data_IF_449710251710
#
_entry.id   IF_449710251710
#
_cell.length_a   1.000
_cell.length_b   1.000
_cell.length_c   1.000
_cell.angle_alpha   90.00
_cell.angle_beta   90.00
_cell.angle_gamma   90.00
#
_symmetry.space_group_name_H-M   'P 1'
#
loop_
_entity.id
_entity.type
_entity.pdbx_description
1 polymer ?
#
# COMPACT_ATOMS: atom_id res chain seq x y z
N UNK A 1 -40.80 3.77 47.91
CA UNK A 1 -40.45 3.05 46.37
C UNK A 1 -40.13 4.51 45.70
N UNK A 2 -38.61 4.95 45.45
CA UNK A 2 -38.20 5.71 45.29
C UNK A 2 -37.75 5.77 43.65
N UNK A 3 -38.36 6.01 42.72
CA UNK A 3 -37.70 6.36 40.77
C UNK A 3 -36.53 6.09 40.69
N UNK A 4 -36.19 4.81 39.74
CA UNK A 4 -34.78 5.05 39.61
C UNK A 4 -34.39 6.36 38.37
N UNK A 5 -33.36 7.06 38.62
CA UNK A 5 -32.62 7.94 37.90
C UNK A 5 -32.31 7.20 36.44
N UNK A 6 -32.79 7.66 35.66
CA UNK A 6 -32.24 6.93 34.39
C UNK A 6 -31.20 7.88 33.84
N UNK A 7 -30.06 6.99 33.83
CA UNK A 7 -28.27 7.82 33.99
C UNK A 7 -28.42 7.79 32.51
N UNK A 8 -28.95 9.06 31.58
CA UNK A 8 -28.48 8.88 29.89
C UNK A 8 -27.34 9.50 29.43
N UNK A 9 -26.45 8.49 29.55
CA UNK A 9 -25.01 8.91 29.39
C UNK A 9 -24.83 8.83 27.71
N UNK A 10 -25.38 9.55 27.07
CA UNK A 10 -25.44 10.03 25.65
C UNK A 10 -24.34 10.12 25.08
N UNK A 11 -23.26 8.78 25.05
CA UNK A 11 -21.59 9.33 24.57
C UNK A 11 -22.07 9.49 22.69
N UNK A 12 -21.52 11.02 22.56
CA UNK A 12 -21.31 11.34 21.59
C UNK A 12 -20.40 11.37 21.06
N UNK A 13 -20.40 10.43 20.06
CA UNK A 13 -18.86 10.16 19.48
C UNK A 13 -18.41 11.41 18.49
N UNK A 14 -17.97 12.21 19.14
CA UNK A 14 -17.35 13.43 18.25
C UNK A 14 -15.94 12.61 17.17
N UNK A 15 -15.77 12.41 15.89
CA UNK A 15 -15.09 12.49 15.01
C UNK A 15 -14.45 13.56 14.43
N UNK A 16 -13.08 13.04 14.34
CA UNK A 16 -12.14 14.51 14.32
C UNK A 16 -11.53 13.78 12.14
N UNK A 17 -11.75 13.87 11.75
CA UNK A 17 -11.53 14.04 10.08
C UNK A 17 -10.41 14.69 10.14
N UNK A 18 -9.31 14.23 9.93
CA UNK A 18 -8.06 15.05 9.24
C UNK A 18 -7.82 14.66 8.07
N UNK A 19 -7.96 16.04 7.01
CA UNK A 19 -7.56 15.72 5.79
C UNK A 19 -6.40 16.68 5.23
N UNK A 20 -5.08 16.29 5.27
CA UNK A 20 -4.13 16.57 4.84
C UNK A 20 -3.84 17.15 3.59
N UNK A 21 -5.14 16.93 2.82
CA UNK A 21 -4.75 17.02 1.08
C UNK A 21 -5.42 18.52 0.44
N UNK A 22 -6.42 18.60 1.95
CA UNK A 22 -6.98 20.31 1.39
C UNK A 22 -6.13 21.79 1.88
N UNK A 23 -4.65 21.45 2.57
CA UNK A 23 -3.83 22.09 3.15
C UNK A 23 -2.40 22.27 2.60
N UNK A 24 -2.24 23.56 2.38
CA UNK A 24 -0.32 23.70 2.24
C UNK A 24 0.70 23.48 3.02
N UNK A 25 1.93 22.93 2.44
CA UNK A 25 2.19 22.74 3.86
C UNK A 25 3.06 24.06 4.30
N UNK A 26 2.97 25.37 3.92
CA UNK A 26 2.95 26.71 4.11
C UNK A 26 1.64 26.78 5.96
N UNK A 27 0.61 26.22 5.61
CA UNK A 27 -0.44 26.63 6.43
C UNK A 27 0.03 25.57 7.78
N UNK A 28 0.62 24.66 7.88
CA UNK A 28 0.80 23.80 8.66
C UNK A 28 2.04 24.25 9.23
N UNK A 29 2.83 25.09 8.60
CA UNK A 29 3.92 26.12 8.90
C UNK A 29 3.79 27.36 9.64
N UNK A 30 2.60 27.61 9.18
CA UNK A 30 2.23 28.68 9.89
C UNK A 30 1.31 28.06 11.10
N UNK A 31 0.68 27.64 11.53
CA UNK A 31 0.01 26.95 12.37
C UNK A 31 0.89 26.52 13.51
N UNK A 32 1.91 25.97 12.91
CA UNK A 32 3.25 25.65 14.38
C UNK A 32 3.78 26.86 14.94
N UNK A 33 4.25 27.79 14.18
CA UNK A 33 4.63 29.24 14.55
C UNK A 33 3.67 29.87 15.02
N UNK A 34 2.44 29.81 14.59
CA UNK A 34 1.21 30.58 15.39
C UNK A 34 0.63 30.37 16.06
N UNK A 35 0.42 29.60 16.48
CA UNK A 35 -0.55 28.71 17.05
C UNK A 35 -2.34 29.21 16.14
N UNK A 36 -2.46 29.68 14.84
CA UNK A 36 -3.30 30.10 14.51
C UNK A 36 -4.12 28.90 14.24
N UNK A 37 -5.35 29.39 14.95
CA UNK A 37 -6.41 28.15 14.53
C UNK A 37 -7.24 28.26 12.93
N UNK A 38 -7.54 29.41 12.64
CA UNK A 38 -8.01 29.00 11.41
C UNK A 38 -7.11 28.49 9.87
N UNK A 39 -6.02 28.31 10.42
CA UNK A 39 -5.02 28.11 9.16
C UNK A 39 -5.28 26.47 9.32
N UNK A 40 -5.92 25.71 10.67
CA UNK A 40 -5.97 24.57 10.73
C UNK A 40 -7.18 23.70 10.76
N UNK A 41 -8.14 24.53 11.23
CA UNK A 41 -9.66 24.06 10.40
C UNK A 41 -9.18 23.37 8.50
N UNK A 42 -8.70 24.34 7.92
CA UNK A 42 -8.39 23.56 6.60
C UNK A 42 -8.26 22.46 6.73
N UNK A 43 -7.33 21.79 7.41
CA UNK A 43 -7.35 19.97 7.50
C UNK A 43 -8.19 19.26 8.58
N UNK A 44 -9.06 20.26 9.32
CA UNK A 44 -9.90 19.63 9.60
C UNK A 44 -11.27 19.33 9.60
N UNK A 45 -12.02 18.22 8.94
CA UNK A 45 -13.43 18.20 9.11
C UNK A 45 -13.88 17.49 9.58
N UNK A 46 -14.82 18.13 11.09
CA UNK A 46 -15.71 17.68 12.31
C UNK A 46 -16.76 17.91 11.67
N UNK A 47 -17.63 16.96 11.52
CA UNK A 47 -19.31 16.61 11.63
C UNK A 47 -19.81 16.22 12.87
N UNK A 48 -19.98 16.97 13.30
CA UNK A 48 -21.13 16.62 14.44
C UNK A 48 -22.58 15.71 14.01
N UNK A 49 -22.75 14.92 13.40
CA UNK A 49 -23.96 14.15 13.54
C UNK A 49 -25.03 14.62 14.33
N UNK A 50 -25.69 15.94 13.84
CA UNK A 50 -27.02 16.26 14.16
C UNK A 50 -27.05 17.77 13.25
N UNK A 51 -27.87 17.68 11.89
CA UNK A 51 -28.30 19.06 11.62
C UNK A 51 -28.94 19.95 12.55
N UNK A 52 -28.45 21.44 12.87
CA UNK A 52 -28.85 22.32 12.79
C UNK A 52 -27.72 23.93 13.16
N UNK A 53 -28.49 24.62 12.24
CA UNK A 53 -27.44 25.66 12.13
C UNK A 53 -26.15 26.25 12.05
N UNK A 54 -25.76 27.21 11.10
CA UNK A 54 -24.75 28.27 11.08
C UNK A 54 -24.60 28.78 12.57
N UNK A 55 -23.47 28.74 12.77
CA UNK A 55 -22.65 29.91 13.13
C UNK A 55 -20.93 29.24 14.08
N UNK A 56 -20.51 29.97 13.62
CA UNK A 56 -19.21 29.92 14.77
C UNK A 56 -18.32 28.84 14.84
N UNK A 57 -17.53 28.47 13.88
CA UNK A 57 -16.38 27.35 13.31
C UNK A 57 -15.51 27.94 14.56
N UNK A 58 -15.36 28.91 15.61
CA UNK A 58 -14.31 29.24 15.92
C UNK A 58 -14.10 28.56 17.56
N UNK A 59 -15.25 27.97 18.33
CA UNK A 59 -15.35 27.84 19.17
C UNK A 59 -15.93 26.52 20.36
N UNK A 60 -16.01 25.64 18.77
CA UNK A 60 -16.40 24.05 19.27
C UNK A 60 -14.72 22.89 19.64
N UNK A 61 -13.77 23.39 19.63
CA UNK A 61 -12.48 22.95 19.87
C UNK A 61 -12.11 23.50 20.95
N UNK A 62 -12.33 22.57 22.29
CA UNK A 62 -11.70 23.48 23.42
C UNK A 62 -10.84 23.34 24.03
N UNK A 63 -9.87 24.02 24.53
CA UNK A 63 -8.65 24.21 24.82
C UNK A 63 -8.02 22.90 24.47
N UNK A 64 -7.46 22.74 23.47
CA UNK A 64 -6.32 21.79 22.79
C UNK A 64 -5.03 21.84 23.25
N UNK A 65 -4.89 21.09 24.81
CA UNK A 65 -3.55 20.84 25.56
C UNK A 65 -2.56 20.83 24.82
N UNK A 66 -1.65 21.97 25.01
CA UNK A 66 -0.36 21.73 23.60
C UNK A 66 0.03 20.31 23.10
N UNK A 67 0.18 19.07 24.03
CA UNK A 67 0.18 17.56 23.47
C UNK A 67 -0.56 17.22 22.17
N UNK A 68 -2.03 17.49 22.52
CA UNK A 68 -2.82 17.13 21.58
C UNK A 68 -2.73 18.18 20.66
N UNK A 69 -2.04 19.29 20.27
CA UNK A 69 -1.80 19.79 18.87
C UNK A 69 -0.91 19.32 17.92
N UNK A 70 0.27 18.93 19.18
CA UNK A 70 1.54 18.37 18.22
C UNK A 70 1.10 16.52 18.22
N UNK A 71 0.41 15.79 18.58
CA UNK A 71 0.24 14.81 18.11
C UNK A 71 -0.45 15.19 16.66
N UNK A 72 -1.31 16.35 16.65
CA UNK A 72 -2.22 16.30 15.44
C UNK A 72 -1.34 16.44 14.19
N UNK A 73 -0.52 17.69 14.75
CA UNK A 73 0.99 18.36 13.60
C UNK A 73 1.61 16.99 12.76
N UNK A 74 1.70 15.94 13.87
CA UNK A 74 3.17 14.56 13.54
C UNK A 74 2.32 13.81 12.70
N UNK A 75 0.83 13.88 13.31
CA UNK A 75 -0.08 13.03 11.96
C UNK A 75 0.15 13.64 10.55
N UNK A 76 -0.48 14.79 10.60
CA UNK A 76 -0.40 15.35 9.36
C UNK A 76 0.71 15.38 8.76
N UNK A 77 1.96 15.64 9.07
CA UNK A 77 3.48 15.52 8.75
C UNK A 77 3.81 14.16 8.30
N UNK A 78 3.53 13.61 9.16
CA UNK A 78 4.15 11.94 8.61
C UNK A 78 3.05 11.13 7.35
N UNK A 79 1.48 11.72 7.36
CA UNK A 79 0.45 11.65 6.04
C UNK A 79 1.34 12.67 4.50
N UNK A 80 1.82 13.34 5.19
CA UNK A 80 2.38 14.43 3.87
C UNK A 80 3.78 13.17 3.54
N UNK A 81 4.39 13.31 4.44
CA UNK A 81 6.02 12.49 4.08
C UNK A 81 5.46 11.09 3.68
N UNK A 82 4.26 10.16 3.68
CA UNK A 82 3.69 8.92 3.60
C UNK A 82 3.69 9.35 1.52
N UNK A 83 2.74 10.21 1.61
CA UNK A 83 2.03 10.65 0.21
C UNK A 83 3.08 11.56 -0.60
N UNK A 84 4.39 11.94 -0.42
CA UNK A 84 5.22 12.34 -0.81
C UNK A 84 5.88 11.37 -1.50
N UNK A 85 6.16 9.78 -0.85
CA UNK A 85 6.81 9.05 -0.86
C UNK A 85 6.14 7.83 -1.94
N UNK A 86 4.95 7.92 -1.89
CA UNK A 86 4.09 6.91 -2.76
C UNK A 86 4.27 6.73 -4.47
N UNK A 87 4.52 8.39 -4.97
CA UNK A 87 4.80 8.11 -5.81
C UNK A 87 6.35 7.67 -6.68
N UNK A 88 7.37 8.28 -5.60
CA UNK A 88 8.76 7.86 -5.90
C UNK A 88 8.83 6.10 -5.63
N UNK A 89 8.19 5.48 -4.66
CA UNK A 89 7.92 4.29 -4.26
C UNK A 89 7.41 3.65 -5.65
N UNK A 90 6.67 3.88 -6.02
CA UNK A 90 6.00 3.18 -7.70
C UNK A 90 6.84 3.21 -8.98
N UNK A 91 7.32 4.38 -8.85
CA UNK A 91 8.58 4.34 -9.96
C UNK A 91 10.11 3.84 -9.32
N UNK A 92 10.26 3.62 -8.00
CA UNK A 92 11.46 2.83 -7.89
C UNK A 92 11.27 1.05 -7.44
N UNK A 93 9.85 0.40 -7.36
CA UNK A 93 9.41 -0.73 -8.07
C UNK A 93 9.63 -1.09 -9.21
N UNK A 94 9.09 0.17 -9.92
CA UNK A 94 9.31 -0.31 -11.66
C UNK A 94 11.23 -0.40 -11.99
N UNK A 95 12.14 0.32 -11.55
CA UNK A 95 13.29 0.53 -11.75
C UNK A 95 13.89 -0.74 -10.88
N UNK A 96 13.54 -1.59 -10.00
CA UNK A 96 13.72 -2.77 -9.13
C UNK A 96 13.64 -3.67 -10.26
N UNK A 97 12.10 -3.87 -10.71
CA UNK A 97 11.89 -4.64 -11.55
C UNK A 97 13.00 -4.98 -12.93
N UNK A 98 12.88 -4.11 -13.42
CA UNK A 98 13.46 -3.82 -14.39
C UNK A 98 15.47 -4.09 -14.27
N UNK A 99 15.91 -3.37 -13.36
CA UNK A 99 17.12 -3.92 -12.92
C UNK A 99 17.45 -5.39 -12.52
N UNK A 100 16.59 -6.48 -11.78
CA UNK A 100 16.46 -7.53 -11.42
C UNK A 100 16.65 -8.15 -12.71
N UNK A 101 15.12 -7.74 -13.78
CA UNK A 101 15.29 -8.57 -15.33
C UNK A 101 16.95 -8.56 -16.08
N UNK A 102 16.89 -6.65 -15.99
CA UNK A 102 18.24 -6.74 -16.76
C UNK A 102 19.56 -8.01 -16.26
N UNK A 103 19.54 -7.69 -15.06
CA UNK A 103 20.40 -8.75 -14.47
C UNK A 103 20.43 -10.07 -14.74
N UNK A 104 19.18 -10.76 -14.68
CA UNK A 104 18.71 -11.94 -14.96
C UNK A 104 18.89 -12.44 -16.46
N UNK A 105 18.92 -11.51 -17.21
CA UNK A 105 19.08 -11.64 -18.92
C UNK A 105 20.17 -11.75 -19.30
N UNK A 106 21.24 -11.33 -18.17
CA UNK A 106 22.73 -10.87 -18.91
C UNK A 106 23.62 -11.34 -17.91
N UNK A 107 23.29 -12.38 -17.14
CA UNK A 107 24.11 -13.42 -16.24
C UNK A 107 25.03 -12.81 -15.11
N UNK A 108 23.77 -12.45 -14.50
CA UNK A 108 24.03 -11.18 -13.28
C UNK A 108 24.67 -9.84 -13.24
N UNK A 109 25.43 -9.37 -12.29
CA UNK A 109 26.35 -7.64 -12.67
C UNK A 109 27.53 -8.35 -13.12
N UNK A 110 28.53 -9.07 -13.30
CA UNK A 110 29.91 -8.80 -13.53
C UNK A 110 29.45 -9.50 -15.40
N UNK A 111 28.91 -10.25 -15.32
CA UNK A 111 27.83 -10.54 -16.81
C UNK A 111 27.42 -9.89 -17.69
N UNK A 112 26.77 -8.48 -16.88
CA UNK A 112 25.92 -7.77 -17.48
C UNK A 112 27.26 -6.52 -18.06
N UNK A 113 28.10 -6.40 -16.51
CA UNK A 113 29.74 -5.25 -16.97
C UNK A 113 29.84 -5.79 -18.20
N UNK A 114 30.30 -7.17 -18.39
CA UNK A 114 31.13 -7.90 -19.59
C UNK A 114 30.44 -7.61 -21.07
N UNK A 115 28.84 -7.78 -21.04
CA UNK A 115 28.04 -7.66 -22.20
C UNK A 115 28.20 -6.21 -22.44
N UNK A 116 27.64 -5.52 -21.63
CA UNK A 116 28.02 -3.61 -21.62
C UNK A 116 29.37 -3.30 -22.16
N UNK A 117 30.18 -3.91 -22.21
CA UNK A 117 32.07 -3.78 -22.75
C UNK A 117 31.84 -4.28 -24.17
N UNK A 118 31.06 -5.52 -24.46
CA UNK A 118 31.06 -5.94 -25.22
C UNK A 118 29.59 -5.25 -26.33
N UNK A 119 28.73 -4.45 -26.00
CA UNK A 119 27.74 -4.10 -26.83
C UNK A 119 26.94 -5.11 -27.13
N UNK A 120 26.67 -6.38 -26.22
CA UNK A 120 25.64 -7.28 -26.11
C UNK A 120 24.84 -7.54 -25.21
N UNK A 121 24.25 -6.48 -24.84
CA UNK A 121 23.11 -6.33 -23.63
C UNK A 121 21.82 -6.58 -24.17
N UNK A 122 21.30 -7.36 -23.61
CA UNK A 122 19.85 -8.33 -23.72
C UNK A 122 19.31 -7.22 -22.62
N UNK A 123 18.02 -6.45 -23.30
CA UNK A 123 17.41 -5.55 -23.05
C UNK A 123 15.97 -5.88 -22.31
N UNK A 124 15.61 -6.29 -20.79
CA UNK A 124 14.52 -7.07 -20.63
C UNK A 124 12.80 -5.92 -21.18
N UNK A 125 12.46 -6.94 -21.55
CA UNK A 125 10.77 -6.22 -22.61
C UNK A 125 9.58 -6.03 -21.33
N UNK A 126 9.15 -5.05 -20.65
CA UNK A 126 8.37 -5.77 -20.59
C UNK A 126 6.24 -6.26 -20.52
N UNK A 127 6.00 -7.28 -20.10
CA UNK A 127 4.88 -7.60 -20.89
C UNK A 127 5.15 -9.31 -21.31
N UNK A 128 6.71 -9.40 -21.14
CA UNK A 128 7.13 -10.54 -21.92
C UNK A 128 6.33 -11.63 -20.88
N UNK A 129 6.95 -13.01 -21.24
CA UNK A 129 6.98 -14.28 -20.47
C UNK A 129 8.67 -14.62 -19.83
N UNK A 130 9.33 -14.01 -20.35
CA UNK A 130 10.59 -14.00 -19.31
C UNK A 130 10.65 -12.38 -18.57
N UNK A 131 9.79 -11.78 -18.54
CA UNK A 131 9.86 -10.10 -17.51
C UNK A 131 9.10 -10.64 -16.08
N UNK A 132 9.84 -11.18 -14.89
CA UNK A 132 9.39 -11.56 -13.78
C UNK A 132 9.46 -10.64 -12.67
N UNK A 133 8.36 -10.71 -11.82
CA UNK A 133 8.41 -9.58 -10.64
C UNK A 133 9.58 -9.48 -9.82
N UNK A 134 9.96 -8.59 -9.05
CA UNK A 134 11.06 -8.77 -7.59
C UNK A 134 10.71 -10.00 -7.04
N UNK A 135 8.89 -10.44 -6.67
CA UNK A 135 8.97 -11.28 -6.30
C UNK A 135 8.95 -12.87 -6.71
N UNK A 136 8.71 -12.62 -8.22
CA UNK A 136 9.21 -13.89 -8.53
C UNK A 136 10.84 -14.04 -8.83
N UNK A 137 11.46 -13.07 -8.32
CA UNK A 137 12.93 -13.70 -8.83
C UNK A 137 13.51 -14.11 -7.75
N UNK A 138 12.72 -13.30 -6.30
CA UNK A 138 13.22 -13.74 -4.74
C UNK A 138 12.64 -15.07 -4.59
N UNK A 139 11.43 -15.95 -5.13
CA UNK A 139 11.21 -17.38 -4.75
C UNK A 139 10.96 -18.02 -6.78
N UNK A 140 12.21 -18.49 -6.74
CA UNK A 140 12.08 -19.22 -7.99
C UNK A 140 11.82 -20.55 -8.32
N UNK A 141 10.51 -20.99 -7.31
CA UNK A 141 9.85 -22.38 -7.28
C UNK A 141 8.81 -22.36 -7.96
N UNK A 142 8.82 -22.86 -8.83
CA UNK A 142 7.73 -22.83 -10.32
C UNK A 142 6.43 -24.36 -9.80
N UNK A 143 7.21 -25.32 -9.20
CA UNK A 143 6.48 -26.42 -9.96
C UNK A 143 5.97 -27.26 -8.57
N UNK A 144 4.69 -27.46 -8.67
CA UNK A 144 4.09 -28.30 -8.49
C UNK A 144 4.26 -29.38 -7.81
N UNK A 145 3.97 -29.98 -6.35
CA UNK A 145 4.27 -31.54 -6.27
C UNK A 145 3.01 -32.10 -7.01
N UNK A 146 3.39 -32.73 -7.86
CA UNK A 146 2.40 -34.01 -8.85
C UNK A 146 1.91 -34.89 -7.97
N UNK A 147 2.05 -34.95 -7.27
CA UNK A 147 2.10 -36.51 -6.64
C UNK A 147 1.10 -36.74 -5.65
N UNK A 148 0.62 -35.40 -4.42
CA UNK A 148 -0.21 -35.68 -4.13
C UNK A 148 -1.53 -35.20 -4.41
N UNK A 149 -2.99 -35.80 -4.37
CA UNK A 149 -4.00 -35.17 -4.58
C UNK A 149 -4.31 -34.39 -3.15
N UNK A 150 -5.11 -33.25 -4.19
CA UNK A 150 -5.33 -31.71 -3.02
C UNK A 150 -6.02 -32.25 -2.30
N UNK A 151 -5.85 -33.16 -1.72
CA UNK A 151 -6.98 -33.42 -0.40
C UNK A 151 -7.46 -31.99 0.24
N UNK A 152 -8.76 -31.42 1.16
CA UNK A 152 -8.92 -30.19 1.36
C UNK A 152 -8.90 -30.42 2.72
N UNK A 153 -7.83 -31.09 3.45
CA UNK A 153 -7.40 -30.88 4.47
C UNK A 153 -6.64 -29.86 5.47
N UNK A 154 -6.58 -29.42 6.73
CA UNK A 154 -6.02 -28.56 7.12
C UNK A 154 -4.35 -29.25 7.62
N UNK A 155 -3.20 -28.41 7.24
CA UNK A 155 -2.17 -28.89 7.09
C UNK A 155 -1.65 -29.81 5.41
N UNK A 156 -2.33 -30.24 4.74
CA UNK A 156 -1.88 -30.14 3.70
C UNK A 156 -0.87 -29.78 3.24
N UNK A 157 0.42 -29.44 3.28
CA UNK A 157 1.21 -29.26 2.41
C UNK A 157 1.72 -28.76 1.25
N UNK A 158 0.39 -29.48 0.44
CA UNK A 158 0.73 -29.32 -1.10
C UNK A 158 -0.46 -28.51 -1.21
N UNK A 159 -1.69 -28.54 -0.52
CA UNK A 159 -2.47 -27.20 -0.42
C UNK A 159 -1.86 -25.83 -0.24
N UNK A 160 -0.70 -25.78 1.04
CA UNK A 160 -0.25 -24.43 1.15
C UNK A 160 0.51 -24.01 0.33
N UNK A 161 1.73 -25.05 -0.47
CA UNK A 161 2.36 -24.97 -1.35
C UNK A 161 1.86 -23.99 -2.83
N UNK A 162 0.70 -24.07 -3.30
CA UNK A 162 -0.31 -24.19 -4.22
C UNK A 162 -0.71 -22.36 -3.57
N UNK A 163 -1.29 -22.58 -2.55
CA UNK A 163 -1.93 -21.24 -2.57
C UNK A 163 -0.42 -20.27 -2.12
N UNK A 164 0.57 -20.52 -1.36
CA UNK A 164 1.75 -19.79 -1.46
C UNK A 164 2.12 -19.41 -3.30
N UNK A 165 2.42 -20.16 -4.14
CA UNK A 165 2.37 -20.01 -5.58
C UNK A 165 1.65 -19.17 -6.10
N UNK A 166 0.38 -19.90 -5.82
CA UNK A 166 -1.12 -18.93 -6.52
C UNK A 166 -0.80 -17.29 -6.25
N UNK A 167 -0.40 -16.91 -4.48
CA UNK A 167 -0.44 -15.89 -4.23
C UNK A 167 0.97 -14.84 -4.49
N UNK A 168 1.86 -15.54 -5.22
CA UNK A 168 3.14 -14.82 -5.99
C UNK A 168 2.58 -14.64 -6.81
N UNK A 169 2.04 -15.61 -7.55
CA UNK A 169 1.97 -15.37 -9.23
C UNK A 169 1.00 -14.95 -9.77
N UNK A 170 -0.01 -13.95 -8.41
CA UNK A 170 -0.76 -12.91 -8.57
C UNK A 170 0.23 -11.72 -8.58
N UNK A 171 1.44 -11.94 -8.79
CA UNK A 171 2.32 -10.18 -9.01
C UNK A 171 2.85 -10.29 -10.27
N UNK A 172 2.58 -11.42 -11.03
CA UNK A 172 3.08 -11.35 -11.90
C UNK A 172 2.69 -10.81 -13.55
N UNK A 173 3.23 -10.47 -14.31
CA UNK A 173 2.64 -10.56 -16.02
C UNK A 173 1.52 -11.31 -16.37
N UNK A 174 0.64 -11.05 -17.00
CA UNK A 174 -0.45 -12.48 -17.80
C UNK A 174 0.41 -13.17 -18.68
N UNK A 175 1.56 -12.63 -19.45
CA UNK A 175 2.31 -13.64 -20.28
C UNK A 175 2.99 -14.75 -19.51
N UNK A 176 3.37 -14.45 -17.92
CA UNK A 176 4.58 -15.22 -16.91
C UNK A 176 3.12 -16.22 -16.37
N UNK A 177 1.77 -15.73 -16.17
CA UNK A 177 1.19 -16.36 -15.62
C UNK A 177 0.15 -17.73 -16.69
N UNK A 178 0.22 -17.41 -17.46
CA UNK A 178 0.02 -17.85 -18.71
C UNK A 178 0.73 -19.30 -18.94
N UNK A 179 2.08 -18.68 -18.97
CA UNK A 179 3.12 -19.70 -19.34
C UNK A 179 3.21 -20.83 -17.95
N UNK A 180 3.55 -20.08 -16.51
CA UNK A 180 3.64 -20.92 -15.42
C UNK A 180 2.30 -21.96 -15.76
N UNK A 181 1.02 -21.50 -15.12
CA UNK A 181 -0.41 -22.18 -15.35
C UNK A 181 -0.29 -23.31 -16.41
N UNK A 182 0.29 -22.98 -17.67
CA UNK A 182 -0.37 -24.27 -19.00
C UNK A 182 0.78 -24.39 -18.88
N UNK A 183 2.21 -24.53 -18.66
CA UNK A 183 3.15 -26.03 -18.83
C UNK A 183 3.72 -25.92 -18.11
N UNK A 184 4.01 -25.26 -16.85
CA UNK A 184 4.30 -26.14 -15.75
C UNK A 184 3.70 -26.80 -14.86
N UNK A 185 2.30 -26.50 -14.38
CA UNK A 185 1.38 -26.67 -14.01
C UNK A 185 0.12 -27.92 -14.26
N UNK A 186 0.59 -27.62 -15.81
CA UNK A 186 -0.57 -28.40 -16.40
C UNK A 186 -2.12 -27.87 -16.52
N UNK A 187 -2.26 -26.88 -15.79
CA UNK A 187 -3.78 -26.74 -15.11
C UNK A 187 -4.39 -25.42 -16.91
N UNK A 188 -5.58 -25.32 -17.20
CA UNK A 188 -6.17 -24.62 -18.14
C UNK A 188 -6.30 -23.27 -17.54
N UNK A 189 -5.38 -22.07 -18.04
CA UNK A 189 -5.81 -20.60 -17.40
C UNK A 189 -7.13 -20.05 -18.32
N UNK A 190 -8.00 -19.79 -17.84
CA UNK A 190 -9.00 -19.11 -17.99
C UNK A 190 -9.08 -18.01 -17.28
N UNK A 191 -9.28 -16.73 -18.19
CA UNK A 191 -9.23 -15.37 -18.24
C UNK A 191 -9.93 -14.87 -17.21
N UNK A 192 -9.43 -14.77 -15.79
CA UNK A 192 -10.20 -14.11 -14.62
C UNK A 192 -10.30 -13.03 -14.97
N UNK A 193 -11.44 -11.88 -15.36
CA UNK A 193 -11.93 -10.88 -15.66
C UNK A 193 -11.70 -9.39 -15.41
#
# INVERSE_FOLDING_TARGET
>A
MAKPTENNDDHRFQYLIVRPEKGTIWNLLHYSLFAHIPSFSRFIDTKLLHEEEEEETSSLVGPIHDDHRWIILVSVLIRKIIGFFATPMKLFGFFVDFVLNLLSHNGNLLGLLHNFIHGQVVIPERGTETFISTIGQLDGRIELYKEKALKPDIGNRALMDLCIMASKLAYENAQVIKKIVNHHWKASFFKLF
#
